data_IF_611862211934
#
_entry.id   IF_611862211934
#
_cell.length_a   1.000
_cell.length_b   1.000
_cell.length_c   1.000
_cell.angle_alpha   90.00
_cell.angle_beta   90.00
_cell.angle_gamma   90.00
#
_symmetry.space_group_name_H-M   'P 1'
#
loop_
_entity.id
_entity.type
_entity.pdbx_description
1 polymer ?
#
# COMPACT_ATOMS: atom_id res chain seq x y z
N UNK A 1 -23.46 -16.47 20.88
CA UNK A 1 -22.94 -15.43 21.65
C UNK A 1 -22.71 -14.03 20.70
N UNK A 2 -22.99 -13.46 19.62
CA UNK A 2 -22.43 -12.17 19.19
C UNK A 2 -21.74 -11.88 20.17
N UNK A 3 -20.26 -11.36 19.77
CA UNK A 3 -19.56 -10.68 20.29
C UNK A 3 -20.01 -8.81 20.46
N UNK A 4 -19.84 -8.28 21.37
CA UNK A 4 -20.66 -6.99 21.15
C UNK A 4 -19.58 -6.37 20.72
N UNK A 5 -19.85 -5.59 19.53
CA UNK A 5 -18.79 -4.76 19.14
C UNK A 5 -18.37 -3.29 19.25
N UNK A 6 -16.76 -3.20 19.36
CA UNK A 6 -16.53 -2.05 19.86
C UNK A 6 -16.84 -0.95 18.97
N UNK A 7 -16.63 -0.15 19.90
CA UNK A 7 -16.74 1.51 19.05
C UNK A 7 -15.99 1.52 17.94
N UNK A 8 -14.52 1.25 17.77
CA UNK A 8 -13.33 1.12 16.59
C UNK A 8 -14.01 -0.04 15.52
N UNK A 9 -14.75 -0.79 15.79
CA UNK A 9 -15.80 -1.97 14.85
C UNK A 9 -16.46 -1.50 14.51
N UNK A 10 -17.56 -0.78 14.28
CA UNK A 10 -18.11 -0.05 14.27
C UNK A 10 -18.11 0.90 13.56
N UNK A 11 -16.58 2.20 13.80
CA UNK A 11 -16.58 3.36 13.14
C UNK A 11 -15.64 2.23 12.06
N UNK A 12 -14.80 1.18 12.08
CA UNK A 12 -14.48 0.95 10.68
C UNK A 12 -15.17 0.19 9.73
N UNK A 13 -16.51 -0.20 9.93
CA UNK A 13 -17.65 -0.71 9.02
C UNK A 13 -17.96 0.64 8.84
N UNK A 14 -18.62 1.43 9.11
CA UNK A 14 -19.02 2.76 8.64
C UNK A 14 -18.11 3.43 8.15
N UNK A 15 -16.81 3.61 8.25
CA UNK A 15 -15.88 3.77 7.21
C UNK A 15 -15.57 3.62 6.12
N UNK A 16 -15.92 1.77 5.98
CA UNK A 16 -15.20 1.24 4.45
C UNK A 16 -17.01 0.99 3.98
N UNK A 17 -17.98 1.40 4.34
CA UNK A 17 -19.52 1.47 3.67
C UNK A 17 -19.65 2.56 3.02
N UNK A 18 -18.67 3.89 3.55
CA UNK A 18 -18.64 5.51 3.32
C UNK A 18 -17.58 5.51 2.15
N UNK A 19 -16.79 4.78 2.10
CA UNK A 19 -15.76 4.62 1.03
C UNK A 19 -16.37 4.17 -0.18
N UNK A 20 -17.08 3.33 0.28
CA UNK A 20 -17.62 1.95 -1.11
C UNK A 20 -16.89 1.10 -1.35
N UNK A 21 -16.47 0.39 -0.15
CA UNK A 21 -15.02 -0.44 -0.05
C UNK A 21 -15.86 -2.26 -0.30
N UNK A 22 -15.84 -2.73 -0.97
CA UNK A 22 -16.64 -4.56 -1.27
C UNK A 22 -15.96 -5.11 -0.14
N UNK A 23 -16.82 -5.74 0.71
CA UNK A 23 -16.54 -6.60 1.53
C UNK A 23 -16.31 -7.95 1.22
N UNK A 24 -15.97 -8.41 -0.28
CA UNK A 24 -15.79 -9.17 -0.95
C UNK A 24 -13.89 -8.71 -1.82
N UNK A 25 -14.28 -8.01 -1.99
CA UNK A 25 -13.01 -7.17 -2.36
C UNK A 25 -11.67 -7.33 -2.04
N UNK A 26 -10.67 -6.97 -2.49
CA UNK A 26 -9.33 -6.38 -2.11
C UNK A 26 -9.24 -4.90 -1.55
N UNK A 27 -8.86 -4.53 -0.17
CA UNK A 27 -8.61 -3.31 0.68
C UNK A 27 -7.20 -3.26 0.80
N UNK A 28 -6.59 -2.20 -0.23
CA UNK A 28 -5.70 -2.21 0.52
C UNK A 28 -5.19 -0.17 1.19
N UNK A 29 -5.11 -0.81 2.64
CA UNK A 29 -4.93 0.60 3.54
C UNK A 29 -3.59 1.56 4.28
N UNK A 30 -3.79 2.41 3.54
CA UNK A 30 -2.66 3.04 4.00
C UNK A 30 -3.29 4.15 5.43
N UNK A 31 -2.28 4.10 6.16
CA UNK A 31 -2.97 4.74 7.39
C UNK A 31 -1.60 5.82 8.48
N UNK A 32 -2.39 6.92 8.51
CA UNK A 32 -1.81 7.59 9.82
C UNK A 32 -2.22 7.68 10.85
N UNK A 33 -2.02 6.63 12.26
CA UNK A 33 -3.15 6.68 13.03
C UNK A 33 -3.31 7.63 14.25
N UNK A 34 -2.40 7.77 13.83
CA UNK A 34 -2.15 9.25 15.14
C UNK A 34 -3.12 10.19 15.65
N UNK A 35 -4.05 10.78 14.90
CA UNK A 35 -5.12 11.96 14.77
C UNK A 35 -6.32 10.68 15.90
N UNK A 36 -6.49 9.73 15.17
CA UNK A 36 -7.15 8.51 15.85
C UNK A 36 -6.96 8.48 17.06
N UNK A 37 -5.91 7.99 17.68
CA UNK A 37 -5.11 7.30 18.79
C UNK A 37 -5.29 8.56 19.76
N UNK A 38 -5.22 10.01 18.94
CA UNK A 38 -5.32 11.09 19.78
C UNK A 38 -6.83 10.93 20.70
N UNK A 39 -8.14 10.37 19.94
CA UNK A 39 -8.78 10.85 20.38
C UNK A 39 -9.69 8.88 21.11
N UNK A 40 -8.72 8.54 21.56
CA UNK A 40 -8.96 7.23 22.19
C UNK A 40 -9.53 5.71 21.60
N UNK A 41 -8.76 6.11 20.25
CA UNK A 41 -9.30 4.71 19.14
C UNK A 41 -7.88 4.00 19.53
N UNK A 42 -8.19 2.62 19.74
CA UNK A 42 -7.46 1.57 20.04
C UNK A 42 -7.02 0.74 18.36
N UNK A 43 -5.58 0.97 18.61
CA UNK A 43 -5.46 0.11 16.45
C UNK A 43 -5.68 -1.50 16.96
N UNK A 44 -5.48 -2.30 17.63
CA UNK A 44 -5.96 -3.32 17.61
C UNK A 44 -7.02 -3.48 17.16
N UNK A 45 -8.28 -3.02 17.96
CA UNK A 45 -9.73 -2.81 17.95
C UNK A 45 -10.38 -2.34 16.42
N UNK A 46 -9.70 -1.71 16.10
CA UNK A 46 -9.84 -1.11 14.69
C UNK A 46 -9.53 -2.41 13.43
N UNK A 47 -8.14 -2.79 13.66
CA UNK A 47 -7.72 -3.69 12.74
C UNK A 47 -8.59 -5.25 12.61
N UNK A 48 -9.22 -5.46 13.83
CA UNK A 48 -10.48 -6.74 14.17
C UNK A 48 -11.63 -6.35 13.38
N UNK A 49 -12.32 -4.46 13.14
CA UNK A 49 -13.03 -3.63 12.65
C UNK A 49 -12.93 -4.63 11.78
N UNK A 50 -12.09 -4.06 10.52
CA UNK A 50 -11.70 -4.07 9.05
C UNK A 50 -11.73 -5.55 8.63
N UNK A 51 -10.92 -6.14 9.81
CA UNK A 51 -10.91 -7.63 9.15
C UNK A 51 -12.56 -8.73 9.26
N UNK A 52 -13.09 -8.11 10.53
CA UNK A 52 -14.58 -8.25 10.56
C UNK A 52 -15.65 -7.69 8.86
N UNK A 53 -15.16 -6.81 8.56
CA UNK A 53 -15.94 -6.38 7.70
C UNK A 53 -15.74 -6.97 6.24
N UNK A 54 -14.15 -7.32 5.68
CA UNK A 54 -13.73 -7.91 4.95
C UNK A 54 -13.53 -9.46 5.32
N UNK A 55 -14.42 -9.87 5.77
CA UNK A 55 -14.50 -11.37 6.24
C UNK A 55 -14.29 -12.15 5.55
N UNK A 56 -14.80 -11.79 3.80
CA UNK A 56 -15.29 -12.35 2.78
C UNK A 56 -14.28 -11.69 1.13
N UNK A 57 -13.70 -10.94 1.97
CA UNK A 57 -12.84 -10.09 1.16
C UNK A 57 -11.13 -10.61 1.40
N UNK A 58 -10.31 -9.88 1.44
CA UNK A 58 -8.87 -9.39 1.64
C UNK A 58 -8.21 -7.76 1.96
N UNK A 59 -8.37 -7.95 3.07
CA UNK A 59 -7.45 -6.90 3.90
C UNK A 59 -5.63 -6.85 3.59
N UNK A 60 -5.29 -6.11 3.08
CA UNK A 60 -3.84 -5.48 2.59
C UNK A 60 -3.56 -4.18 3.23
N UNK A 61 -1.70 -4.19 3.70
CA UNK A 61 -1.41 -3.21 4.30
C UNK A 61 0.22 -3.21 3.97
N UNK A 62 0.64 -2.00 3.04
CA UNK A 62 1.97 -1.90 2.74
C UNK A 62 2.74 -1.84 4.16
N UNK A 63 3.96 -2.80 4.20
CA UNK A 63 5.06 -3.18 5.25
C UNK A 63 6.22 -2.69 5.10
N UNK A 64 6.41 -1.70 4.69
CA UNK A 64 7.48 -0.66 4.17
C UNK A 64 9.17 -1.37 5.22
N UNK A 65 9.93 -1.42 4.36
CA UNK A 65 10.91 -1.56 5.15
C UNK A 65 12.71 -0.59 4.49
N UNK A 66 12.55 -0.35 3.75
CA UNK A 66 13.64 0.69 2.84
C UNK A 66 14.29 1.66 3.65
N UNK A 67 14.13 1.63 5.18
CA UNK A 67 14.71 2.50 6.55
C UNK A 67 15.71 1.67 7.20
N UNK A 68 15.60 0.50 7.22
CA UNK A 68 16.18 -0.44 7.93
C UNK A 68 16.98 -2.12 7.34
N UNK A 69 16.18 -2.36 5.82
CA UNK A 69 16.86 -3.14 5.02
C UNK A 69 17.53 -1.89 3.16
N UNK A 70 19.17 -2.06 3.55
CA UNK A 70 19.92 -1.14 3.05
C UNK A 70 20.72 -2.21 2.33
N UNK A 71 21.31 -1.57 1.20
CA UNK A 71 23.01 -2.25 0.98
C UNK A 71 23.69 -2.42 2.25
N UNK A 72 24.11 -1.93 2.90
CA UNK A 72 24.75 -2.07 4.22
C UNK A 72 24.18 -2.95 4.94
N UNK A 73 22.74 -3.09 4.80
CA UNK A 73 22.32 -4.37 5.84
C UNK A 73 21.02 -5.08 5.17
N UNK A 74 21.65 -6.18 3.98
CA UNK A 74 20.75 -6.49 3.00
C UNK A 74 19.43 -7.51 2.88
N UNK A 75 19.65 -7.75 4.69
CA UNK A 75 18.56 -9.27 4.91
C UNK A 75 17.26 -8.33 5.27
N UNK A 76 16.11 -9.16 4.84
CA UNK A 76 14.55 -9.29 4.79
C UNK A 76 14.57 -10.36 5.23
N UNK A 77 13.82 -10.78 6.57
CA UNK A 77 13.22 -11.74 6.91
C UNK A 77 11.67 -11.79 6.82
N UNK A 78 11.14 -12.56 6.72
CA UNK A 78 9.10 -12.06 6.31
C UNK A 78 8.64 -11.93 7.78
N UNK A 79 8.71 -12.76 8.48
CA UNK A 79 8.46 -12.57 10.05
C UNK A 79 8.67 -11.77 10.53
N UNK A 80 10.45 -11.70 10.71
CA UNK A 80 10.57 -10.43 12.19
C UNK A 80 11.15 -9.24 11.84
N UNK A 81 11.81 -8.92 10.29
CA UNK A 81 11.92 -7.47 9.86
C UNK A 81 10.62 -6.75 10.39
N UNK A 82 10.39 -5.50 10.63
CA UNK A 82 9.60 -4.70 11.53
C UNK A 82 9.42 -3.42 10.24
N UNK A 83 7.99 -3.31 10.32
CA UNK A 83 7.84 -2.29 9.39
C UNK A 83 8.21 -0.55 10.31
N UNK A 84 8.04 0.37 8.80
CA UNK A 84 8.51 1.59 9.83
C UNK A 84 7.02 2.48 8.66
N UNK A 85 6.07 2.34 8.62
CA UNK A 85 4.98 3.27 7.43
C UNK A 85 3.52 2.99 8.73
N UNK A 86 4.27 2.88 10.07
CA UNK A 86 3.36 3.35 11.37
C UNK A 86 2.58 2.55 11.92
N UNK A 87 1.75 2.66 13.37
CA UNK A 87 1.75 1.42 14.20
C UNK A 87 0.68 0.38 13.49
N UNK A 88 -0.39 0.90 12.95
CA UNK A 88 -1.48 -0.02 12.17
C UNK A 88 -1.04 -1.33 11.58
N UNK A 89 0.19 -0.56 10.24
CA UNK A 89 0.71 -1.59 9.70
C UNK A 89 1.22 -2.83 10.22
N UNK A 90 2.27 -2.54 11.58
CA UNK A 90 2.90 -3.04 12.20
C UNK A 90 2.28 -3.80 13.00
N UNK A 91 1.13 -3.81 13.72
CA UNK A 91 0.11 -4.39 14.50
C UNK A 91 -0.42 -5.30 13.30
N UNK A 92 -1.06 -5.13 12.72
CA UNK A 92 -1.81 -5.73 11.50
C UNK A 92 -0.66 -7.37 10.73
N UNK A 93 0.69 -6.79 10.30
CA UNK A 93 1.55 -7.40 10.49
C UNK A 93 1.60 -8.33 11.30
N UNK A 94 2.22 -8.46 12.30
CA UNK A 94 2.85 -8.87 13.42
C UNK A 94 1.71 -10.01 13.93
N UNK A 95 0.50 -9.32 14.33
CA UNK A 95 -0.79 -9.91 14.90
C UNK A 95 -1.54 -10.90 14.26
N UNK A 96 -2.05 -10.32 12.71
CA UNK A 96 -3.16 -10.25 12.13
C UNK A 96 -2.89 -11.06 10.53
N UNK A 97 -1.69 -10.44 9.98
CA UNK A 97 -1.37 -11.25 8.52
C UNK A 97 -1.05 -12.74 8.32
N UNK A 98 -1.84 -13.44 7.72
CA UNK A 98 -1.31 -14.75 7.34
C UNK A 98 -0.47 -14.68 6.53
N UNK A 99 -0.52 -14.14 5.63
CA UNK A 99 0.66 -13.98 4.48
C UNK A 99 1.73 -12.40 4.53
N UNK A 100 2.61 -12.07 3.96
CA UNK A 100 3.52 -10.92 3.42
C UNK A 100 4.23 -11.09 2.53
N UNK A 101 4.20 -10.68 1.64
CA UNK A 101 5.06 -10.82 -0.08
C UNK A 101 6.29 -10.55 0.68
N UNK A 102 7.73 -11.54 0.04
CA UNK A 102 8.60 -11.61 -0.08
C UNK A 102 9.32 -10.38 -0.64
N UNK A 103 9.72 -9.35 0.07
CA UNK A 103 10.41 -8.24 -0.93
C UNK A 103 11.07 -7.54 0.31
N UNK A 104 12.53 -6.81 -0.04
CA UNK A 104 13.44 -6.60 0.91
C UNK A 104 13.14 -4.82 0.89
N UNK A 105 12.29 -3.94 0.42
CA UNK A 105 11.83 -2.83 0.90
C UNK A 105 10.14 -2.62 0.72
N UNK A 106 9.55 -3.19 -0.06
CA UNK A 106 8.15 -2.74 -0.46
C UNK A 106 7.15 -3.99 -0.13
N UNK A 107 7.42 -4.76 0.91
CA UNK A 107 6.78 -5.75 1.44
C UNK A 107 4.99 -5.50 1.28
N UNK A 108 4.47 -6.24 1.17
CA UNK A 108 2.83 -6.03 2.07
C UNK A 108 2.62 -7.21 2.67
N UNK A 109 1.60 -7.19 3.96
CA UNK A 109 1.06 -7.98 4.68
C UNK A 109 0.14 -7.98 4.11
N UNK A 110 -1.03 -9.52 4.18
CA UNK A 110 -2.24 -9.52 3.73
C UNK A 110 -2.97 -10.83 4.78
N UNK A 111 -4.42 -10.52 4.84
CA UNK A 111 -5.12 -11.39 5.68
C UNK A 111 -6.82 -11.53 4.44
N UNK A 112 -7.16 -12.47 4.77
CA UNK A 112 -8.63 -13.18 3.77
C UNK A 112 -7.85 -13.86 2.70
N UNK A 113 -9.20 -13.99 2.19
CA UNK A 113 -9.34 -15.38 1.20
C UNK A 113 -8.41 -15.06 -0.45
N UNK A 114 -7.72 -13.89 -0.89
CA UNK A 114 -6.26 -13.79 -1.74
C UNK A 114 -5.26 -13.19 -0.75
N UNK A 115 -5.11 -13.73 0.04
CA UNK A 115 -3.77 -13.13 0.96
C UNK A 115 -2.34 -13.91 0.15
N UNK A 116 -3.15 -15.17 0.08
CA UNK A 116 -1.76 -15.64 -0.20
C UNK A 116 -1.60 -15.27 -2.03
N UNK A 117 -2.26 -15.47 -2.84
CA UNK A 117 -2.03 -15.15 -4.01
C UNK A 117 -1.86 -13.65 -4.75
N UNK A 118 -2.42 -12.94 -3.77
CA UNK A 118 -2.21 -11.68 -3.96
C UNK A 118 -0.33 -11.08 -3.40
N UNK A 119 0.47 -11.91 -2.31
CA UNK A 119 1.64 -11.76 -1.97
C UNK A 119 2.60 -12.73 -2.54
N UNK A 120 2.11 -13.79 -3.37
CA UNK A 120 2.71 -14.84 -3.56
C UNK A 120 4.59 -14.93 -4.67
N UNK A 121 3.96 -13.80 -5.57
CA UNK A 121 4.79 -13.69 -6.45
C UNK A 121 6.29 -12.61 -6.22
N UNK A 122 5.99 -11.51 -5.44
CA UNK A 122 6.52 -10.13 -5.07
C UNK A 122 8.23 -10.33 -5.31
N UNK A 123 8.83 -11.85 -4.96
CA UNK A 123 9.99 -11.99 -5.02
C UNK A 123 10.90 -12.23 -6.11
N UNK A 124 9.81 -12.32 -7.49
CA UNK A 124 10.94 -12.62 -8.96
C UNK A 124 10.50 -11.03 -9.19
N UNK A 125 10.16 -10.30 -9.09
CA UNK A 125 10.06 -8.84 -9.89
C UNK A 125 11.60 -8.71 -9.48
N UNK A 126 12.39 -7.22 -9.98
CA UNK A 126 13.25 -6.64 -9.97
C UNK A 126 13.21 -5.40 -9.71
N UNK A 127 11.88 -4.51 -9.55
CA UNK A 127 11.21 -3.76 -8.79
C UNK A 127 10.75 -3.73 -8.09
N UNK A 128 10.29 -2.47 -7.43
CA UNK A 128 9.36 -2.80 -5.99
C UNK A 128 7.78 -2.44 -6.43
N UNK A 129 7.66 -2.70 -7.39
CA UNK A 129 6.34 -2.20 -7.78
C UNK A 129 5.93 -3.17 -9.49
N UNK A 130 6.47 -4.05 -9.76
CA UNK A 130 6.36 -4.99 -10.99
C UNK A 130 5.22 -5.39 -11.09
N UNK A 131 4.96 -6.27 -11.80
CA UNK A 131 3.41 -7.11 -12.45
C UNK A 131 3.60 -8.10 -11.16
N UNK A 132 4.59 -8.66 -11.00
CA UNK A 132 4.61 -9.84 -10.08
C UNK A 132 4.49 -9.11 -8.55
N UNK A 133 4.92 -8.06 -8.05
CA UNK A 133 4.29 -7.16 -7.28
C UNK A 133 3.16 -7.32 -6.54
N UNK A 134 2.41 -7.38 -4.98
CA UNK A 134 0.75 -7.05 -4.85
C UNK A 134 0.28 -5.53 -5.86
N UNK A 135 0.72 -5.03 -5.73
CA UNK A 135 0.16 -3.82 -6.47
C UNK A 135 -0.42 -4.15 -8.28
N UNK A 136 0.70 -5.15 -8.55
CA UNK A 136 0.65 -5.15 -10.18
C UNK A 136 -0.56 -6.45 -9.63
N UNK A 137 -0.69 -7.43 -9.01
CA UNK A 137 -1.70 -8.41 -8.71
C UNK A 137 -2.94 -8.01 -8.91
N UNK A 138 -2.68 -6.97 -7.83
CA UNK A 138 -4.33 -6.55 -7.41
C UNK A 138 -5.03 -5.41 -8.62
N UNK A 139 -4.39 -5.52 -10.11
CA UNK A 139 -4.86 -4.81 -11.09
C UNK A 139 -6.19 -5.79 -11.31
N UNK A 140 -5.70 -6.95 -11.35
CA UNK A 140 -6.60 -8.07 -11.42
C UNK A 140 -7.50 -8.42 -10.55
N UNK A 141 -7.87 -7.79 -9.94
CA UNK A 141 -9.13 -7.98 -8.41
C UNK A 141 -9.18 -7.09 -8.05
N UNK A 142 -11.11 -7.15 -7.76
CA UNK A 142 -11.68 -5.59 -7.70
C UNK A 142 -10.95 -5.04 -6.17
N UNK A 143 -10.04 -4.12 -6.60
CA UNK A 143 -9.06 -3.54 -5.50
C UNK A 143 -9.64 -2.44 -5.49
N UNK A 144 -9.94 -1.60 -3.74
CA UNK A 144 -9.92 -0.70 -3.63
C UNK A 144 -8.80 0.09 -2.65
N UNK A 145 -8.09 1.38 -3.05
CA UNK A 145 -7.11 1.77 -2.08
C UNK A 145 -7.85 3.03 -1.19
N UNK A 146 -7.82 2.83 0.17
CA UNK A 146 -8.31 3.66 1.47
C UNK A 146 -7.30 4.31 1.97
N UNK A 147 -6.71 5.61 1.90
CA UNK A 147 -6.11 6.51 2.66
C UNK A 147 -6.92 7.08 3.58
N UNK A 148 -6.27 7.07 4.65
CA UNK A 148 -6.71 7.29 6.11
C UNK A 148 -5.76 8.27 7.07
N UNK A 149 -6.43 9.27 7.30
CA UNK A 149 -5.41 10.39 7.74
C UNK A 149 -3.75 10.87 6.64
N UNK A 150 -3.95 10.35 5.64
CA UNK A 150 -2.68 10.52 5.19
C UNK A 150 -3.43 11.03 3.17
N UNK A 151 -2.56 11.04 2.16
CA UNK A 151 -3.72 11.62 0.92
C UNK A 151 -2.62 10.61 0.01
N UNK A 152 -3.17 10.66 -1.66
CA UNK A 152 -2.28 10.15 -2.60
C UNK A 152 -0.99 10.13 -2.38
N UNK A 153 -0.19 11.33 -1.96
CA UNK A 153 1.21 11.50 -1.62
C UNK A 153 2.00 10.43 -0.76
N UNK A 154 1.35 9.26 -0.65
CA UNK A 154 1.38 7.89 0.04
C UNK A 154 1.06 6.72 -0.34
N UNK A 155 0.16 6.97 -1.54
CA UNK A 155 -0.21 6.14 -1.83
C UNK A 155 0.66 5.12 -3.28
N UNK A 156 1.67 4.16 -2.59
CA UNK A 156 2.82 3.15 -3.44
C UNK A 156 1.47 2.38 -4.44
N UNK A 157 0.40 2.30 -4.68
CA UNK A 157 0.30 1.45 -6.18
C UNK A 157 0.38 2.51 -7.33
N UNK A 158 0.47 3.83 -7.21
CA UNK A 158 0.76 4.97 -8.40
C UNK A 158 2.40 4.21 -8.68
N UNK A 159 2.72 3.89 -7.95
CA UNK A 159 4.93 3.56 -8.46
C UNK A 159 4.37 2.13 -9.43
N UNK A 160 2.95 1.40 -9.58
CA UNK A 160 2.98 0.19 -10.30
C UNK A 160 3.23 1.35 -11.76
N UNK A 161 2.36 2.24 -11.83
CA UNK A 161 2.31 3.19 -13.20
C UNK A 161 3.25 3.50 -13.73
N UNK A 162 4.10 4.18 -12.42
CA UNK A 162 5.74 4.60 -13.43
C UNK A 162 6.39 3.45 -13.63
N UNK A 163 6.74 2.40 -13.14
CA UNK A 163 7.41 1.48 -13.34
C UNK A 163 7.13 0.66 -14.71
N UNK A 164 5.94 0.91 -15.06
CA UNK A 164 5.26 -0.34 -16.19
C UNK A 164 5.03 0.44 -17.55
N UNK A 165 5.28 2.41 -17.66
CA UNK A 165 5.09 3.75 -18.99
C UNK A 165 6.36 3.60 -18.82
N UNK A 166 7.03 4.06 -17.68
CA UNK A 166 8.26 4.84 -17.68
C UNK A 166 9.58 4.52 -17.08
N UNK A 167 10.25 3.18 -16.56
CA UNK A 167 11.11 2.85 -15.86
C UNK A 167 12.57 3.73 -15.51
N UNK A 168 12.55 3.85 -16.62
CA UNK A 168 14.47 4.52 -17.22
C UNK A 168 13.62 6.17 -16.13
N UNK A 169 12.47 6.64 -16.37
CA UNK A 169 12.62 8.01 -15.60
C UNK A 169 12.83 8.15 -14.01
N UNK A 170 12.07 6.54 -13.45
CA UNK A 170 11.18 6.49 -12.22
C UNK A 170 12.34 5.78 -11.42
N UNK A 171 13.25 4.68 -12.56
CA UNK A 171 13.62 3.62 -11.51
C UNK A 171 15.18 4.20 -11.83
N UNK A 172 16.01 3.55 -10.94
CA UNK A 172 17.39 3.51 -11.18
C UNK A 172 18.03 2.44 -12.07
N UNK A 173 18.82 2.93 -12.85
CA UNK A 173 19.40 2.25 -14.25
C UNK A 173 19.78 0.37 -13.52
N UNK A 174 19.50 -0.23 -14.96
CA UNK A 174 20.11 -2.18 -14.14
C UNK A 174 21.12 -2.41 -13.55
N UNK A 175 22.39 -1.50 -14.31
CA UNK A 175 23.43 -1.67 -13.67
C UNK A 175 23.67 -1.62 -11.99
N UNK A 176 23.08 -0.02 -11.64
CA UNK A 176 22.55 0.20 -10.38
C UNK A 176 21.84 -0.70 -9.43
N UNK A 177 21.51 -1.90 -9.94
CA UNK A 177 20.69 -2.84 -9.38
C UNK A 177 21.26 -3.30 -7.70
N UNK A 178 20.57 -3.45 -6.64
CA UNK A 178 21.11 -3.11 -5.22
C UNK A 178 21.00 -5.03 -5.28
N UNK A 179 21.74 -5.84 -4.49
CA UNK A 179 21.47 -7.46 -3.86
C UNK A 179 21.32 -7.26 -2.70
N UNK A 180 20.17 -8.17 -2.45
CA UNK A 180 19.40 -8.37 -1.42
C UNK A 180 19.28 -10.01 -0.91
N UNK A 181 18.99 -10.19 0.42
CA UNK A 181 18.74 -11.61 0.77
C UNK A 181 17.58 -11.76 1.70
N UNK A 182 16.17 -12.37 1.15
CA UNK A 182 15.21 -12.21 1.53
C UNK A 182 15.10 -13.80 2.08
N UNK A 183 14.71 -13.99 3.43
CA UNK A 183 14.67 -15.10 4.36
C UNK A 183 12.75 -15.07 4.78
N UNK A 184 12.19 -16.32 3.86
CA UNK A 184 10.42 -17.04 3.79
C UNK A 184 10.47 -17.49 5.22
N UNK A 185 8.99 -17.29 5.35
CA UNK A 185 8.84 -18.20 6.70
C UNK A 185 9.16 -19.38 6.82
N UNK A 186 9.15 -20.44 5.68
CA UNK A 186 9.70 -21.90 5.51
C UNK A 186 11.03 -21.80 5.96
N UNK A 187 12.01 -21.03 6.08
CA UNK A 187 13.79 -20.76 6.26
C UNK A 187 14.29 -20.63 4.98
N UNK A 188 13.60 -20.87 3.88
CA UNK A 188 14.25 -19.98 2.55
C UNK A 188 14.91 -19.20 2.29
N UNK A 189 16.27 -19.08 1.46
CA UNK A 189 16.59 -17.84 1.32
C UNK A 189 16.49 -17.64 -0.04
N UNK A 190 16.10 -16.53 -0.57
CA UNK A 190 16.00 -16.22 -1.78
C UNK A 190 16.53 -14.54 -1.95
N UNK A 191 17.90 -14.67 -2.92
CA UNK A 191 18.59 -13.50 -3.60
C UNK A 191 17.71 -12.79 -4.25
N UNK A 192 17.23 -11.10 -4.04
CA UNK A 192 16.95 -10.34 -5.17
C UNK A 192 17.81 -9.25 -5.68
N UNK A 193 17.93 -9.30 -6.78
CA UNK A 193 18.31 -7.81 -7.29
C UNK A 193 17.39 -7.21 -7.96
N UNK A 194 17.89 -5.86 -6.96
CA UNK A 194 16.42 -4.46 -7.44
C UNK A 194 17.16 -3.78 -7.42
N UNK A 195 15.98 -2.87 -8.40
CA UNK A 195 16.16 -1.49 -9.14
C UNK A 195 15.41 -0.75 -8.27
N UNK A 196 16.02 0.21 -7.51
CA UNK A 196 14.83 0.67 -6.68
C UNK A 196 14.41 2.44 -7.85
N UNK A 197 13.63 2.80 -6.61
CA UNK A 197 12.43 3.99 -7.10
C UNK A 197 13.89 5.19 -7.19
N UNK A 198 14.24 5.93 -8.08
CA UNK A 198 14.86 7.88 -7.90
C UNK A 198 14.30 8.11 -6.93
N UNK A 199 14.94 9.12 -6.33
CA UNK A 199 14.37 10.02 -5.18
C UNK A 199 13.64 11.37 -5.85
N UNK A 200 12.75 11.12 -6.69
CA UNK A 200 12.11 12.51 -7.14
C UNK A 200 11.36 12.81 -6.33
N UNK A 201 10.92 14.45 -6.52
CA UNK A 201 9.73 15.15 -5.94
C UNK A 201 8.37 14.83 -6.89
N UNK A 202 7.55 14.17 -6.01
CA UNK A 202 6.57 13.11 -6.86
C UNK A 202 4.91 14.03 -6.37
N UNK A 203 4.23 14.69 -7.52
CA UNK A 203 2.89 15.72 -7.52
C UNK A 203 2.03 14.26 -8.11
N UNK A 204 1.79 13.26 -6.67
CA UNK A 204 0.91 12.04 -6.59
C UNK A 204 -0.98 12.87 -6.40
N UNK A 205 -0.60 13.98 -5.25
CA UNK A 205 -1.86 14.37 -5.42
C UNK A 205 -2.74 15.20 -6.33
N UNK A 206 -1.62 15.84 -7.16
CA UNK A 206 -2.62 16.25 -8.63
C UNK A 206 -4.11 15.23 -9.37
N UNK A 207 -3.85 14.52 -9.10
CA UNK A 207 -4.98 13.04 -9.51
C UNK A 207 -6.02 13.31 -8.58
N UNK A 208 -5.87 13.61 -7.17
CA UNK A 208 -6.96 13.98 -6.44
C UNK A 208 -8.07 14.77 -7.13
N UNK A 209 -8.12 15.57 -7.29
CA UNK A 209 -9.09 16.92 -8.42
C UNK A 209 -9.55 16.11 -9.15
N UNK A 210 -9.31 15.53 -10.32
CA UNK A 210 -9.88 14.90 -11.73
C UNK A 210 -10.51 13.68 -11.20
N UNK A 211 -9.89 12.82 -9.90
CA UNK A 211 -11.00 11.62 -10.33
C UNK A 211 -12.47 12.38 -9.25
N UNK A 212 -11.75 12.80 -8.34
CA UNK A 212 -13.39 13.54 -7.84
C UNK A 212 -14.36 14.01 -8.59
N UNK A 213 -14.03 15.04 -9.56
CA UNK A 213 -14.93 16.05 -10.35
C UNK A 213 -15.30 14.69 -11.18
N UNK A 214 -14.78 13.51 -11.38
CA UNK A 214 -15.94 12.26 -12.16
C UNK A 214 -16.31 11.23 -11.36
N UNK A 215 -16.41 11.44 -10.09
CA UNK A 215 -17.41 10.91 -8.92
C UNK A 215 -16.62 9.26 -8.53
N UNK A 216 -15.20 8.99 -8.85
CA UNK A 216 -14.47 8.03 -9.10
C UNK A 216 -13.84 8.08 -7.87
N UNK A 217 -13.43 8.89 -7.26
CA UNK A 217 -12.67 9.03 -5.86
C UNK A 217 -13.69 9.98 -4.43
N UNK A 218 -13.91 8.91 -3.32
CA UNK A 218 -14.57 9.62 -2.43
C UNK A 218 -13.89 10.07 -1.32
N UNK A 219 -14.11 10.56 -0.22
CA UNK A 219 -13.59 11.35 0.90
C UNK A 219 -14.76 11.68 1.98
N UNK A 220 -13.97 12.17 3.08
CA UNK A 220 -14.85 12.08 4.29
C UNK A 220 -13.77 12.11 5.50
N UNK A 221 -14.40 11.74 6.60
CA UNK A 221 -13.81 12.10 7.81
C UNK A 221 -13.98 11.00 8.60
N UNK A 222 -13.77 10.55 9.44
CA UNK A 222 -13.74 9.77 10.56
C UNK A 222 -13.53 9.86 12.46
N UNK A 223 -13.91 10.59 13.00
CA UNK A 223 -13.46 11.47 14.17
C UNK A 223 -12.61 12.42 14.09
N UNK A 224 -12.62 13.46 12.93
CA UNK A 224 -11.89 14.47 12.58
C UNK A 224 -10.62 13.86 11.99
N UNK A 225 -10.32 12.73 11.22
CA UNK A 225 -9.41 12.06 10.53
C UNK A 225 -9.34 12.15 9.10
N UNK A 226 -9.32 12.84 8.32
CA UNK A 226 -10.30 12.66 6.93
C UNK A 226 -9.36 11.52 6.52
N UNK A 227 -10.12 10.99 5.71
CA UNK A 227 -9.85 9.82 3.90
C UNK A 227 -10.37 9.82 2.80
N UNK A 228 -9.69 9.38 1.84
CA UNK A 228 -9.96 9.24 1.00
C UNK A 228 -9.91 7.46 0.32
N UNK A 229 -10.58 7.09 -0.56
CA UNK A 229 -10.96 6.17 -0.92
C UNK A 229 -11.04 5.83 -2.66
N UNK A 230 -10.68 5.25 -2.89
CA UNK A 230 -10.64 4.59 -4.70
C UNK A 230 -10.10 3.74 -5.43
N UNK A 231 -11.07 2.98 -6.33
CA UNK A 231 -10.84 1.78 -6.62
C UNK A 231 -9.29 1.60 -7.67
N UNK A 232 -8.37 0.85 -7.61
CA UNK A 232 -7.14 0.72 -7.65
C UNK A 232 -7.24 0.88 -9.37
N UNK A 233 -8.27 0.43 -10.13
CA UNK A 233 -8.53 0.27 -11.62
C UNK A 233 -8.62 2.27 -12.22
N UNK A 234 -9.44 2.70 -11.36
CA UNK A 234 -9.83 3.91 -11.35
C UNK A 234 -8.62 4.73 -11.53
N UNK A 235 -8.03 5.03 -10.13
CA UNK A 235 -6.85 5.09 -9.64
C UNK A 235 -5.37 5.26 -11.25
N UNK A 236 -5.19 4.13 -11.09
CA UNK A 236 -4.18 3.62 -11.96
C UNK A 236 -4.45 3.94 -13.49
N UNK A 237 -5.77 4.00 -14.02
CA UNK A 237 -6.66 4.51 -15.27
C UNK A 237 -6.04 5.46 -15.47
N UNK A 238 -6.30 6.56 -14.85
CA UNK A 238 -6.20 8.10 -14.54
C UNK A 238 -4.71 8.17 -14.72
N UNK A 239 -3.57 7.53 -13.67
CA UNK A 239 -2.55 7.80 -13.82
C UNK A 239 -1.51 7.43 -15.24
N UNK A 240 -2.35 6.18 -15.63
CA UNK A 240 -1.36 5.41 -17.19
C UNK A 240 -1.58 6.55 -17.93
N UNK A 241 -2.74 7.02 -18.57
CA UNK A 241 -3.37 7.96 -19.08
C UNK A 241 -2.55 9.22 -19.52
N UNK A 242 -2.09 9.70 -17.89
CA UNK A 242 -1.18 10.91 -18.04
C UNK A 242 0.21 10.80 -18.25
N UNK A 243 0.73 9.58 -18.05
CA UNK A 243 2.42 9.20 -18.16
C UNK A 243 2.48 8.96 -19.68
N UNK A 244 1.60 7.83 -20.33
CA UNK A 244 1.30 7.85 -21.73
C UNK A 244 1.40 8.87 -22.36
N UNK A 245 0.98 9.91 -22.10
CA UNK A 245 0.79 11.50 -22.84
C UNK A 245 2.24 12.30 -22.48
N UNK A 246 2.58 12.07 -21.10
CA UNK A 246 4.13 12.52 -20.63
C UNK A 246 4.79 11.61 -19.86
N UNK A 247 5.54 11.42 -20.12
CA UNK A 247 6.38 10.26 -19.19
C UNK A 247 6.64 10.83 -17.67
N UNK A 248 6.98 11.76 -18.02
CA UNK A 248 7.49 12.53 -16.39
C UNK A 248 6.22 13.33 -15.91
N UNK A 249 4.97 13.32 -16.18
CA UNK A 249 3.63 13.92 -15.93
C UNK A 249 3.62 13.91 -14.10
N UNK A 250 4.01 12.79 -13.21
CA UNK A 250 4.28 12.65 -11.86
C UNK A 250 4.88 13.53 -10.89
N UNK A 251 6.29 13.90 -12.39
CA UNK A 251 7.73 14.51 -11.46
C UNK A 251 6.86 15.82 -10.96
N UNK A 252 6.98 16.72 -9.94
CA UNK A 252 6.30 17.70 -9.66
C UNK A 252 7.39 18.84 -10.20
N UNK A 253 6.42 20.17 -10.45
CA UNK A 253 7.52 21.41 -11.04
C UNK A 253 8.85 21.62 -10.23
N UNK A 254 9.77 22.35 -10.56
CA UNK A 254 10.96 22.91 -9.90
C UNK A 254 10.01 23.74 -8.88
N UNK A 255 10.76 23.68 -7.80
CA UNK A 255 10.73 24.58 -6.65
C UNK A 255 9.17 24.19 -6.02
N UNK A 256 8.49 23.35 -6.23
CA UNK A 256 7.32 22.19 -5.54
C UNK A 256 8.00 22.16 -4.11
N UNK A 257 7.01 21.92 -2.93
CA UNK A 257 7.41 21.63 -1.62
C UNK A 257 7.55 20.11 -2.02
N UNK A 258 8.57 19.82 -1.08
CA UNK A 258 8.96 18.30 -1.40
C UNK A 258 8.03 17.74 0.17
N UNK A 259 7.05 16.70 -0.55
CA UNK A 259 6.27 16.02 0.16
C UNK A 259 6.59 14.97 0.97
N UNK A 260 7.77 15.05 2.45
CA UNK A 260 8.21 14.06 3.07
C UNK A 260 7.85 12.53 3.32
#
# INVERSE_FOLDING_TARGET
MTAMRTRESLAAAELLDRAGVPGDGVLFLHSAFRRLGAVGFRAEAFIEGLIDYMRHGTLAMPTMTWRVVTPANPWFDELETASHVGIVAELFRRHYATHRSLHPTHSVAAYGRRAAELTATHHQGDTPCALTSPYGRAREMDTHVLLLGIGLERCTAIHHAEEMVAPEVYLFPPEAAETYQCRARDGSVHPMRLRRHLRLNRDFPQFAAPLTARGLMRHGELAGTPWQAVSQRDLLGEIFAALERNPRAIIAPPGAPVIP
#
